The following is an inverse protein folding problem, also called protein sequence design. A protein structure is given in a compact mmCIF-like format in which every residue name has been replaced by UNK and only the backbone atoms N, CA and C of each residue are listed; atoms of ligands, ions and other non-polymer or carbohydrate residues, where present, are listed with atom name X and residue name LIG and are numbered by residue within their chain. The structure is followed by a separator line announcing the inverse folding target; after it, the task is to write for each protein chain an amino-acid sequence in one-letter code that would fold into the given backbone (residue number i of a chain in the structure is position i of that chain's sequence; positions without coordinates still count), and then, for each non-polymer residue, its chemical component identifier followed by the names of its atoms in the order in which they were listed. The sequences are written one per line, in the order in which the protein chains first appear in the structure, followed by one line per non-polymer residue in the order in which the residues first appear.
data_IF_474129056111
#
_entry.id   IF_474129056111
#
_cell.length_a   1.000
_cell.length_b   1.000
_cell.length_c   1.000
_cell.angle_alpha   90.00
_cell.angle_beta   90.00
_cell.angle_gamma   90.00
#
_symmetry.space_group_name_H-M   'P 1'
#
loop_
_entity.id
_entity.type
_entity.pdbx_description
1 polymer ?
#
# COMPACT_ATOMS: atom_id res chain seq x y z
N UNK A 1 -18.40 13.08 2.04
CA UNK A 1 -17.87 12.86 0.66
C UNK A 1 -17.91 12.61 -0.24
N UNK A 2 -17.92 13.01 -1.60
CA UNK A 2 -18.77 12.30 -2.59
C UNK A 2 -17.90 11.50 -2.88
N UNK A 3 -16.54 11.45 -3.08
CA UNK A 3 -15.41 10.44 -3.61
C UNK A 3 -14.33 10.39 -2.45
N UNK A 4 -14.91 9.18 -1.87
CA UNK A 4 -13.64 9.17 -0.79
C UNK A 4 -12.07 8.47 -1.17
N UNK A 5 -10.80 8.93 -1.08
CA UNK A 5 -9.87 8.71 -1.67
C UNK A 5 -8.78 7.39 -0.54
N UNK A 6 -9.38 6.83 0.32
CA UNK A 6 -8.96 6.29 1.76
C UNK A 6 -10.19 6.06 2.19
N UNK A 7 -10.71 4.29 2.43
CA UNK A 7 -11.54 3.97 3.69
C UNK A 7 -11.35 2.69 4.18
N UNK A 8 -12.28 2.62 5.35
CA UNK A 8 -11.62 1.13 6.02
C UNK A 8 -13.28 0.34 6.03
N UNK A 9 -13.37 -0.87 6.29
CA UNK A 9 -14.69 -1.37 6.53
C UNK A 9 -14.70 -3.05 6.82
N UNK A 10 -15.38 -3.54 7.94
CA UNK A 10 -15.07 -4.81 8.30
C UNK A 10 -16.77 -5.70 7.50
N UNK A 11 -15.70 -6.78 6.44
CA UNK A 11 -16.04 -7.54 6.01
C UNK A 11 -15.97 -9.23 6.46
N UNK A 12 -17.31 -9.98 6.70
CA UNK A 12 -17.67 -11.47 7.33
C UNK A 12 -18.10 -12.14 5.64
N UNK A 13 -16.98 -12.81 5.51
CA UNK A 13 -17.25 -13.91 4.33
C UNK A 13 -17.93 -15.28 4.49
N UNK A 14 -18.03 -16.27 3.91
CA UNK A 14 -18.34 -17.72 3.96
C UNK A 14 -18.04 -18.13 5.26
N UNK A 15 -16.46 -17.84 5.36
CA UNK A 15 -15.61 -18.72 6.48
C UNK A 15 -16.44 -18.23 7.83
N UNK A 16 -16.96 -17.50 7.87
CA UNK A 16 -17.54 -16.65 9.47
C UNK A 16 -16.68 -15.88 9.94
N UNK A 17 -15.12 -15.56 9.16
CA UNK A 17 -13.90 -14.67 9.96
C UNK A 17 -14.60 -13.46 9.94
N UNK A 18 -14.62 -12.26 10.53
CA UNK A 18 -14.44 -11.39 10.15
C UNK A 18 -13.12 -11.13 9.61
N UNK A 19 -12.91 -9.86 8.75
CA UNK A 19 -12.08 -9.55 8.39
C UNK A 19 -12.36 -7.67 8.30
N UNK A 20 -11.00 -7.44 8.17
CA UNK A 20 -10.68 -5.56 8.60
C UNK A 20 -9.98 -5.44 7.03
N UNK A 21 -10.60 -4.68 6.36
CA UNK A 21 -10.30 -4.29 4.57
C UNK A 21 -9.98 -2.29 4.30
N UNK A 22 -8.59 -2.62 4.52
CA UNK A 22 -8.32 -0.66 4.34
C UNK A 22 -8.59 -0.87 2.32
N UNK A 23 -8.75 0.44 2.05
CA UNK A 23 -8.98 0.50 0.56
C UNK A 23 -8.44 1.75 0.32
N UNK A 24 -7.38 2.34 -0.81
CA UNK A 24 -7.46 3.30 -1.33
C UNK A 24 -7.58 3.47 -2.77
N UNK A 25 -7.91 4.57 -3.50
CA UNK A 25 -7.59 4.81 -4.88
C UNK A 25 -6.29 5.27 -5.16
N UNK A 26 -5.21 5.67 -4.02
CA UNK A 26 -4.08 6.08 -4.78
C UNK A 26 -3.56 4.64 -4.76
N UNK A 27 -2.99 4.49 -6.20
CA UNK A 27 -2.70 3.19 -7.18
C UNK A 27 -1.65 3.35 -7.89
N UNK A 28 -1.31 4.45 -8.47
CA UNK A 28 -0.75 4.75 -9.71
C UNK A 28 1.09 4.84 -9.39
N UNK A 29 1.69 4.49 -10.47
CA UNK A 29 3.27 3.99 -9.52
C UNK A 29 3.96 5.23 -9.37
N UNK A 30 3.62 6.49 -9.69
CA UNK A 30 3.99 7.68 -9.04
C UNK A 30 3.63 8.44 -8.15
N UNK A 31 2.24 7.73 -7.26
CA UNK A 31 1.76 8.26 -6.06
C UNK A 31 2.53 7.48 -5.16
N UNK A 32 3.83 6.55 -5.21
CA UNK A 32 4.48 5.87 -4.54
C UNK A 32 5.85 6.58 -4.31
N UNK A 33 5.95 8.02 -5.32
CA UNK A 33 7.14 8.72 -4.86
C UNK A 33 6.34 9.38 -4.14
N UNK A 34 6.14 10.15 -3.50
CA UNK A 34 5.51 10.80 -2.31
C UNK A 34 5.03 9.57 -1.25
N UNK A 35 6.31 10.19 -0.06
CA UNK A 35 6.56 9.61 1.52
C UNK A 35 5.12 9.44 1.79
N UNK A 36 4.01 10.44 1.84
CA UNK A 36 2.76 10.24 2.55
C UNK A 36 2.05 8.94 2.18
N UNK A 37 2.27 8.87 1.05
CA UNK A 37 1.19 7.45 0.14
C UNK A 37 1.78 6.55 0.58
N UNK A 38 3.16 6.12 0.73
CA UNK A 38 3.76 5.13 0.93
C UNK A 38 3.36 4.33 2.74
N UNK A 39 3.02 5.77 3.33
CA UNK A 39 3.25 5.66 4.82
C UNK A 39 1.55 5.28 4.80
N UNK A 40 0.76 5.79 4.51
CA UNK A 40 -0.66 5.77 4.64
C UNK A 40 -0.96 4.43 4.08
N UNK A 41 0.05 3.78 2.89
CA UNK A 41 -0.45 2.35 2.57
C UNK A 41 -0.21 1.35 3.74
N UNK A 42 1.15 1.57 4.25
CA UNK A 42 1.99 0.89 5.19
C UNK A 42 1.36 1.02 6.79
N UNK A 43 0.53 1.89 6.99
CA UNK A 43 0.08 1.94 8.12
C UNK A 43 -1.32 1.54 8.00
N UNK A 44 -2.07 1.01 6.98
CA UNK A 44 -3.31 0.55 6.64
C UNK A 44 -2.87 -0.97 6.46
N UNK A 45 -1.64 -1.39 6.11
CA UNK A 45 -1.35 -3.00 6.38
C UNK A 45 -1.34 -3.08 7.79
N UNK A 46 -0.38 -2.69 8.73
CA UNK A 46 -0.18 -2.60 9.60
C UNK A 46 -1.37 -2.46 10.54
N UNK A 47 -2.37 -2.20 10.40
CA UNK A 47 -3.81 -2.38 10.41
C UNK A 47 -4.74 -3.05 10.81
N UNK A 48 -4.56 -3.39 9.07
CA UNK A 48 -5.39 -4.92 8.66
C UNK A 48 -4.95 -5.71 9.68
N UNK A 49 -3.60 -6.26 9.64
CA UNK A 49 -3.00 -7.16 10.49
C UNK A 49 -3.25 -7.16 12.21
N UNK A 50 -3.73 -6.10 12.40
CA UNK A 50 -4.15 -6.04 14.00
C UNK A 50 -2.78 -5.55 14.62
N UNK A 51 -1.78 -5.13 14.18
CA UNK A 51 -0.76 -4.36 14.69
C UNK A 51 -0.62 -2.78 14.70
N UNK A 52 -1.58 -2.26 15.26
CA UNK A 52 -1.60 -0.82 15.46
C UNK A 52 -0.69 -0.25 16.51
N UNK A 53 -0.49 -1.19 17.42
CA UNK A 53 0.60 -0.73 18.80
C UNK A 53 2.16 -1.01 18.27
N UNK A 54 2.28 -1.51 16.41
CA UNK A 54 3.69 -1.55 16.10
C UNK A 54 3.50 0.04 15.37
N UNK A 55 2.67 0.30 15.05
CA UNK A 55 3.03 2.05 14.05
C UNK A 55 3.30 2.83 14.86
N UNK A 56 4.54 3.88 14.92
CA UNK A 56 5.17 4.86 15.20
C UNK A 56 4.40 6.25 15.70
N UNK A 57 4.34 7.01 16.45
CA UNK A 57 3.52 8.12 16.64
C UNK A 57 3.78 8.84 14.83
N UNK A 58 4.74 9.22 14.48
CA UNK A 58 5.18 9.37 13.15
C UNK A 58 4.78 8.83 11.53
N UNK A 59 3.89 7.43 12.43
CA UNK A 59 3.75 6.47 11.18
C UNK A 59 5.13 5.38 10.78
N UNK A 60 4.75 4.44 10.39
CA UNK A 60 5.58 3.43 9.73
C UNK A 60 6.66 4.06 8.83
N UNK A 61 8.02 4.13 9.18
CA UNK A 61 9.48 4.33 8.33
C UNK A 61 8.80 3.93 6.70
N UNK A 62 8.86 4.56 5.67
CA UNK A 62 9.04 4.33 4.82
C UNK A 62 10.32 5.45 3.90
N UNK A 63 11.08 5.36 4.62
CA UNK A 63 12.42 6.03 3.70
C UNK A 63 13.10 4.58 2.66
N UNK A 64 12.98 5.02 1.54
CA UNK A 64 13.58 3.69 0.23
C UNK A 64 15.17 3.70 0.85
N UNK A 65 15.92 2.50 0.79
CA UNK A 65 17.06 2.27 0.45
C UNK A 65 17.28 2.60 -0.79
N UNK A 66 16.72 2.70 -1.95
CA UNK A 66 16.96 3.41 -3.31
C UNK A 66 16.46 4.12 -4.01
N UNK A 67 16.48 4.97 -4.66
CA UNK A 67 15.06 5.80 -5.33
C UNK A 67 14.03 5.26 -5.86
N UNK A 68 12.93 5.48 -5.75
CA UNK A 68 11.37 4.61 -6.52
C UNK A 68 11.71 5.30 -7.80
N UNK A 69 11.96 4.29 -8.79
CA UNK A 69 11.97 5.22 -10.28
C UNK A 69 10.94 4.48 -11.14
N UNK A 70 9.62 3.96 -10.93
CA UNK A 70 9.23 2.70 -11.45
C UNK A 70 9.10 4.11 -13.45
N UNK A 71 8.64 2.94 -14.37
CA UNK A 71 8.11 3.47 -15.49
C UNK A 71 6.59 4.13 -15.12
N UNK A 72 6.32 4.90 -16.24
CA UNK A 72 4.79 5.53 -15.55
C UNK A 72 3.86 4.10 -16.28
N UNK A 73 2.58 4.28 -15.95
CA UNK A 73 1.58 3.40 -16.33
C UNK A 73 1.36 3.56 -17.71
N UNK A 74 1.20 2.04 -17.97
CA UNK A 74 0.78 2.11 -19.64
C UNK A 74 0.37 0.60 -19.85
N UNK A 75 -0.45 0.56 -21.18
CA UNK A 75 -0.08 -0.35 -21.81
C UNK A 75 0.74 -0.59 -23.15
N UNK A 76 1.68 -1.51 -23.22
CA UNK A 76 2.12 -1.07 -24.41
C UNK A 76 3.45 -2.06 -23.97
N UNK A 77 4.95 -1.74 -24.40
CA UNK A 77 6.04 -2.03 -24.68
C UNK A 77 7.27 -1.40 -23.29
N UNK A 78 6.63 -1.07 -22.48
CA UNK A 78 7.67 -0.10 -21.58
C UNK A 78 7.05 -1.00 -19.86
N UNK A 79 6.77 -1.93 -19.98
CA UNK A 79 6.44 -2.88 -18.97
C UNK A 79 7.55 -4.02 -18.80
N UNK A 80 8.15 -3.93 -17.66
CA UNK A 80 9.17 -4.70 -17.49
C UNK A 80 8.72 -6.33 -17.11
N UNK A 81 9.22 -7.17 -18.50
CA UNK A 81 8.84 -8.83 -18.55
C UNK A 81 9.71 -9.13 -17.28
N UNK A 82 9.66 -10.16 -16.17
CA UNK A 82 9.92 -11.41 -15.68
C UNK A 82 10.68 -10.80 -14.50
N UNK A 83 10.45 -9.79 -14.04
CA UNK A 83 10.42 -8.97 -12.44
C UNK A 83 9.81 -9.98 -11.72
N UNK A 84 10.85 -10.24 -10.46
CA UNK A 84 10.82 -11.11 -9.38
C UNK A 84 11.38 -10.20 -8.05
N UNK A 85 10.56 -10.42 -7.02
CA UNK A 85 11.27 -9.43 -5.79
C UNK A 85 12.46 -10.16 -6.01
N UNK A 86 13.83 -9.34 -5.28
CA UNK A 86 15.09 -9.52 -4.84
C UNK A 86 14.80 -10.07 -3.54
N UNK A 87 15.39 -11.63 -3.26
CA UNK A 87 15.59 -11.65 -1.91
C UNK A 87 15.90 -10.78 -0.81
N UNK A 88 15.86 -10.40 0.05
CA UNK A 88 15.71 -9.76 1.50
C UNK A 88 17.26 -10.15 1.34
N UNK A 89 18.50 -9.42 2.09
CA UNK A 89 20.04 -9.50 1.45
C UNK A 89 20.19 -9.97 3.87
#
# INVERSE_FOLDING_TARGET
MDNPVAWTKSYTGTSGIKARVFFTTLGHPYDFKIPEVRKITMNGIFWALGKEGAIPEDGVNVILHEPFSPNNSEFGQNFKKNLKPTPIQ
#
